data_IF_114324132621
#
_entry.id   IF_114324132621
#
_cell.length_a   1.000
_cell.length_b   1.000
_cell.length_c   1.000
_cell.angle_alpha   90.00
_cell.angle_beta   90.00
_cell.angle_gamma   90.00
#
_symmetry.space_group_name_H-M   'P 1'
#
loop_
_entity.id
_entity.type
_entity.pdbx_description
1 polymer ?
#
# COMPACT_ATOMS: atom_id res chain seq x y z
N UNK A 1 7.96 -2.87 6.92
CA UNK A 1 6.50 -3.44 5.68
C UNK A 1 7.31 -4.31 4.44
N UNK A 2 8.06 -4.16 3.98
CA UNK A 2 9.00 -4.47 3.04
C UNK A 2 9.27 -5.73 3.54
N UNK A 3 10.21 -6.09 4.79
CA UNK A 3 10.46 -6.61 4.91
C UNK A 3 9.04 -7.89 5.19
N UNK A 4 8.43 -7.38 5.57
CA UNK A 4 7.03 -8.71 5.47
C UNK A 4 6.41 -9.05 3.89
N UNK A 5 6.30 -8.69 3.30
CA UNK A 5 6.41 -8.81 1.81
C UNK A 5 7.36 -9.93 1.21
N UNK A 6 8.56 -8.98 1.61
CA UNK A 6 10.09 -9.91 1.54
C UNK A 6 9.94 -11.67 1.77
N UNK A 7 9.63 -11.71 2.96
CA UNK A 7 9.47 -12.66 3.85
C UNK A 7 7.99 -13.60 3.08
N UNK A 8 7.18 -13.17 3.05
CA UNK A 8 5.91 -13.87 2.51
C UNK A 8 6.30 -14.11 0.72
N UNK A 9 7.24 -13.46 0.32
CA UNK A 9 7.73 -13.40 -1.17
C UNK A 9 8.57 -14.70 -1.39
N UNK A 10 9.64 -14.83 -0.32
CA UNK A 10 10.70 -15.23 -0.20
C UNK A 10 10.30 -16.84 0.46
N UNK A 11 9.03 -17.01 1.50
CA UNK A 11 8.38 -18.35 1.77
C UNK A 11 7.69 -18.82 0.94
N UNK A 12 7.13 -17.69 -0.36
CA UNK A 12 6.54 -18.74 -1.55
C UNK A 12 6.98 -19.16 -2.03
N UNK A 13 8.28 -18.61 -2.50
CA UNK A 13 9.55 -18.66 -3.66
C UNK A 13 10.14 -20.54 -2.51
N UNK A 14 10.47 -20.80 -1.52
CA UNK A 14 10.93 -21.42 -1.05
C UNK A 14 9.90 -23.17 -1.18
N UNK A 15 8.56 -22.51 -1.36
CA UNK A 15 7.68 -23.71 -1.67
C UNK A 15 6.68 -24.17 -3.02
N UNK A 16 8.11 -23.57 -3.85
CA UNK A 16 7.48 -24.15 -5.41
C UNK A 16 8.61 -24.95 -5.72
N UNK A 17 8.41 -26.53 -5.89
CA UNK A 17 9.30 -27.30 -6.66
C UNK A 17 9.37 -27.21 -8.26
N UNK A 18 10.78 -27.05 -7.86
CA UNK A 18 11.97 -26.32 -9.08
C UNK A 18 11.05 -25.60 -10.39
N UNK A 19 11.67 -24.49 -10.33
CA UNK A 19 11.25 -23.67 -11.48
C UNK A 19 10.52 -22.31 -11.13
N UNK A 20 10.06 -21.74 -10.42
CA UNK A 20 9.26 -20.74 -10.08
C UNK A 20 9.08 -19.85 -11.35
N UNK A 21 7.73 -19.43 -11.94
CA UNK A 21 7.21 -18.59 -12.72
C UNK A 21 8.00 -17.43 -12.16
N UNK A 22 8.85 -16.53 -13.32
CA UNK A 22 8.99 -15.24 -12.65
C UNK A 22 7.73 -14.00 -12.42
N UNK A 23 6.95 -14.31 -13.53
CA UNK A 23 5.18 -13.63 -13.82
C UNK A 23 4.46 -14.21 -12.60
N UNK A 24 4.58 -15.09 -11.71
CA UNK A 24 3.63 -15.50 -10.33
C UNK A 24 4.57 -14.79 -9.37
N UNK A 25 6.05 -15.02 -9.22
CA UNK A 25 6.27 -14.19 -8.58
C UNK A 25 6.20 -12.24 -8.49
N UNK A 26 5.79 -11.57 -9.48
CA UNK A 26 5.90 -10.50 -10.11
C UNK A 26 4.32 -10.27 -9.47
N UNK A 27 3.28 -11.04 -9.91
CA UNK A 27 1.85 -11.22 -9.71
C UNK A 27 1.64 -10.98 -8.14
N UNK A 28 2.38 -11.67 -7.47
CA UNK A 28 2.21 -12.15 -5.82
C UNK A 28 2.63 -10.76 -5.18
N UNK A 29 3.98 -10.26 -5.37
CA UNK A 29 4.55 -9.15 -4.79
C UNK A 29 3.69 -7.86 -5.08
N UNK A 30 3.20 -7.80 -6.30
CA UNK A 30 2.12 -6.41 -6.83
C UNK A 30 0.71 -7.01 -6.40
N UNK A 31 0.31 -8.33 -6.06
CA UNK A 31 -0.77 -8.15 -5.29
C UNK A 31 -1.23 -7.89 -3.43
N UNK A 32 0.08 -8.59 -2.92
CA UNK A 32 0.32 -8.24 -1.99
C UNK A 32 0.44 -6.84 -1.42
N UNK A 33 1.40 -5.77 -2.27
CA UNK A 33 1.44 -4.62 -2.53
C UNK A 33 0.19 -4.01 -2.18
N UNK A 34 -0.69 -4.42 -3.57
CA UNK A 34 -1.59 -3.27 -3.69
C UNK A 34 -2.52 -3.78 -2.35
N UNK A 35 -2.61 -4.76 -1.81
CA UNK A 35 -3.95 -5.41 -1.05
C UNK A 35 -3.05 -4.60 0.38
N UNK A 36 -2.69 -4.42 1.14
CA UNK A 36 -1.79 -3.44 2.03
C UNK A 36 -1.73 -2.27 1.77
N UNK A 37 -1.22 -1.19 0.20
CA UNK A 37 -1.92 -0.32 0.13
C UNK A 37 -3.34 0.26 0.55
N UNK A 38 -4.52 -0.57 0.04
CA UNK A 38 -5.49 -0.07 -0.32
C UNK A 38 -5.91 -0.57 1.65
N UNK A 39 -5.13 -1.45 2.22
CA UNK A 39 -5.47 -1.68 3.90
C UNK A 39 -5.65 -0.26 4.52
N UNK A 40 -3.98 0.36 4.22
CA UNK A 40 -3.83 1.84 4.51
C UNK A 40 -4.84 2.77 4.46
N UNK A 41 -4.98 2.69 2.78
CA UNK A 41 -6.14 3.60 2.81
C UNK A 41 -7.38 3.55 3.07
N UNK A 42 -7.82 2.66 3.51
CA UNK A 42 -9.35 2.05 3.99
C UNK A 42 -9.11 2.34 5.40
N UNK A 43 -8.12 2.14 5.95
CA UNK A 43 -7.59 2.66 7.47
C UNK A 43 -7.62 4.19 7.52
N UNK A 44 -6.78 4.95 7.11
CA UNK A 44 -7.34 6.36 7.14
C UNK A 44 -8.61 7.70 7.05
N UNK A 45 -9.39 6.57 5.67
CA UNK A 45 -10.42 6.97 5.65
C UNK A 45 -11.53 6.60 6.38
N UNK A 46 -11.69 5.23 7.47
CA UNK A 46 -12.23 5.08 8.67
C UNK A 46 -11.95 5.73 9.57
N UNK A 47 -10.83 6.02 10.10
CA UNK A 47 -10.13 7.07 10.91
C UNK A 47 -10.75 8.66 10.44
N UNK A 48 -10.72 9.19 9.32
CA UNK A 48 -11.07 10.22 9.09
C UNK A 48 -12.40 10.35 9.20
N UNK A 49 -13.63 9.29 9.11
CA UNK A 49 -14.93 10.01 8.89
C UNK A 49 -15.19 9.58 10.27
N UNK A 50 -14.59 8.52 11.55
CA UNK A 50 -14.39 8.67 12.70
C UNK A 50 -14.48 9.89 13.29
N UNK A 51 -13.69 10.62 12.94
CA UNK A 51 -13.26 11.64 13.09
C UNK A 51 -14.26 13.39 13.05
N UNK A 52 -14.79 12.84 12.15
CA UNK A 52 -15.69 13.92 11.55
C UNK A 52 -14.79 14.84 10.49
N UNK A 53 -13.75 14.78 10.30
CA UNK A 53 -13.18 15.23 9.46
C UNK A 53 -12.71 15.02 7.57
N UNK A 54 -13.74 14.06 7.53
CA UNK A 54 -13.53 13.45 6.13
C UNK A 54 -14.36 15.36 5.26
N UNK A 55 -13.37 16.24 5.18
CA UNK A 55 -13.74 17.38 4.41
C UNK A 55 -14.07 16.94 2.83
N UNK A 56 -15.40 17.15 2.28
CA UNK A 56 -15.60 16.47 0.35
C UNK A 56 -15.60 18.23 0.62
N UNK A 57 -14.71 18.56 -0.79
CA UNK A 57 -15.12 19.93 -1.10
C UNK A 57 -16.34 19.35 -2.04
N UNK A 58 -17.63 20.67 -1.62
CA UNK A 58 -18.66 20.39 -2.69
C UNK A 58 -18.37 20.74 -3.95
N UNK A 59 -17.28 21.38 -4.66
CA UNK A 59 -16.85 21.68 -5.77
C UNK A 59 -16.53 21.14 -6.71
N UNK A 60 -16.03 19.68 -5.92
CA UNK A 60 -15.74 18.62 -7.27
C UNK A 60 -17.03 17.41 -6.33
N UNK A 61 -16.75 16.45 -7.92
CA UNK A 61 -17.38 15.22 -7.86
C UNK A 61 -16.81 13.94 -6.70
N UNK A 62 -17.44 13.86 -5.82
CA UNK A 62 -17.29 12.85 -5.00
C UNK A 62 -16.48 11.28 -5.58
N UNK A 63 -16.57 11.23 -6.68
CA UNK A 63 -15.04 10.08 -7.39
C UNK A 63 -14.34 11.16 -7.81
N UNK A 64 -13.87 12.23 -7.85
CA UNK A 64 -12.57 12.44 -8.49
C UNK A 64 -12.11 13.33 -7.26
N UNK A 65 -13.14 13.45 -6.04
CA UNK A 65 -12.45 13.85 -4.22
C UNK A 65 -11.56 11.96 -3.84
N UNK A 66 -12.31 10.96 -4.30
CA UNK A 66 -11.96 9.68 -3.96
C UNK A 66 -10.53 9.21 -4.44
N UNK A 67 -10.75 9.85 -5.87
CA UNK A 67 -9.29 9.83 -6.54
C UNK A 67 -8.33 10.63 -5.89
N UNK A 68 -8.47 12.21 -5.64
CA UNK A 68 -6.96 12.79 -5.51
C UNK A 68 -6.82 12.28 -3.51
N UNK A 69 -8.03 11.98 -2.51
CA UNK A 69 -7.55 11.08 -1.69
C UNK A 69 -6.36 9.81 -1.73
N UNK A 70 -7.10 8.97 -2.75
CA UNK A 70 -6.47 7.72 -2.93
C UNK A 70 -4.92 7.95 -3.42
N UNK A 71 -4.41 9.05 -3.96
CA UNK A 71 -3.30 9.93 -4.58
C UNK A 71 -2.36 10.36 -3.51
N UNK A 72 -3.21 10.90 -2.45
CA UNK A 72 -2.45 11.68 -1.63
C UNK A 72 -2.11 10.46 -0.44
N UNK A 73 -2.68 9.52 0.10
CA UNK A 73 -2.54 8.29 0.84
C UNK A 73 -1.45 7.87 0.27
N UNK A 74 -1.49 7.04 -1.21
CA UNK A 74 -0.32 6.33 -1.52
C UNK A 74 1.15 7.54 -1.61
N UNK A 75 0.89 8.32 -1.83
CA UNK A 75 2.13 9.26 -1.95
C UNK A 75 2.70 9.92 -0.18
N UNK A 76 2.02 10.08 0.76
CA UNK A 76 1.72 9.65 2.29
C UNK A 76 2.56 8.48 2.63
N UNK A 77 2.17 7.31 2.25
CA UNK A 77 2.93 6.04 2.43
C UNK A 77 3.98 6.05 1.66
N UNK A 78 3.86 6.41 0.25
CA UNK A 78 5.73 6.37 -0.23
C UNK A 78 6.78 6.77 0.31
N UNK A 79 6.34 7.96 0.60
CA UNK A 79 7.14 9.19 1.29
C UNK A 79 7.75 8.34 2.73
N UNK A 80 6.82 7.59 3.66
CA UNK A 80 7.05 7.22 4.97
C UNK A 80 8.15 5.83 4.91
N UNK A 81 7.99 5.14 3.64
CA UNK A 81 8.86 4.39 3.03
C UNK A 81 10.27 4.52 3.05
N UNK A 82 9.87 5.77 2.28
CA UNK A 82 11.39 6.50 2.08
C UNK A 82 12.53 6.86 2.97
N UNK A 83 11.24 7.65 4.18
CA UNK A 83 12.33 8.03 5.08
C UNK A 83 12.59 6.72 6.32
N UNK A 84 11.81 5.93 6.39
CA UNK A 84 12.11 4.36 7.53
C UNK A 84 13.31 3.47 6.87
N UNK A 85 13.36 3.74 5.11
CA UNK A 85 15.06 3.50 4.82
C UNK A 85 16.34 4.29 4.83
N UNK A 86 15.81 5.55 4.95
CA UNK A 86 17.19 6.50 5.27
C UNK A 86 17.49 6.28 7.18
N UNK A 87 16.62 6.09 7.93
CA UNK A 87 16.62 6.11 9.33
C UNK A 87 17.24 4.47 9.70
N UNK A 88 17.14 3.43 8.63
CA UNK A 88 18.01 2.31 8.67
C UNK A 88 19.22 2.11 8.33
N UNK A 89 19.83 2.78 7.76
CA UNK A 89 20.98 2.97 7.20
C UNK A 89 22.24 4.08 7.62
N UNK A 90 21.70 4.47 9.34
CA UNK A 90 22.21 5.09 9.91
C UNK A 90 22.89 4.56 11.01
#
# INVERSE_FOLDING_TARGET
MRDKIIKEALEWYEQQENNPNIEDFVNLVIGKTTDNILGHVQKEFEDEFKKGVLEHPFFISSEYYLELKLKDVKNKYLKEIDTEMKASEE
#
